data_IF_174689386399
#
_entry.id   IF_174689386399
#
_cell.length_a   1.000
_cell.length_b   1.000
_cell.length_c   1.000
_cell.angle_alpha   90.00
_cell.angle_beta   90.00
_cell.angle_gamma   90.00
#
_symmetry.space_group_name_H-M   'P 1'
#
loop_
_entity.id
_entity.type
_entity.pdbx_description
1 polymer ?
#
# COMPACT_ATOMS: atom_id res chain seq x y z
N UNK A 1 19.02 -9.91 25.05
CA UNK A 1 19.70 -10.63 23.58
C UNK A 1 19.25 -10.71 22.23
N UNK A 2 18.37 -10.40 22.22
CA UNK A 2 17.94 -9.86 20.66
C UNK A 2 19.19 -9.11 19.49
N UNK A 3 19.43 -8.46 20.03
CA UNK A 3 20.60 -7.49 19.46
C UNK A 3 21.89 -7.74 19.68
N UNK A 4 21.89 -8.66 20.96
CA UNK A 4 23.69 -9.09 21.36
C UNK A 4 24.12 -10.32 20.53
N UNK A 5 22.77 -11.36 20.22
CA UNK A 5 23.08 -12.43 18.87
C UNK A 5 23.43 -11.93 17.33
N UNK A 6 23.47 -10.64 17.35
CA UNK A 6 23.82 -9.96 16.09
C UNK A 6 24.78 -8.91 16.07
N UNK A 7 25.91 -9.09 17.44
CA UNK A 7 27.14 -8.65 17.74
C UNK A 7 27.12 -6.89 17.93
N UNK A 8 25.68 -6.55 18.83
CA UNK A 8 25.45 -5.36 18.87
C UNK A 8 24.74 -5.19 20.29
N UNK A 9 26.11 -4.46 20.56
CA UNK A 9 26.05 -4.17 22.12
C UNK A 9 25.26 -2.79 22.26
N UNK A 10 23.95 -2.90 22.28
CA UNK A 10 23.19 -1.22 22.36
C UNK A 10 23.54 -0.62 24.06
N UNK A 11 24.50 -0.88 24.57
CA UNK A 11 25.21 0.20 25.98
C UNK A 11 26.21 1.05 25.67
N UNK A 12 26.52 0.36 24.21
CA UNK A 12 28.37 0.96 24.18
C UNK A 12 28.46 1.52 23.03
N UNK A 13 27.36 1.02 21.79
CA UNK A 13 27.04 1.74 20.69
C UNK A 13 25.79 2.06 20.23
N UNK A 14 25.47 3.44 19.65
CA UNK A 14 24.29 3.61 19.25
C UNK A 14 24.08 2.92 17.89
N UNK A 15 22.03 2.54 18.26
CA UNK A 15 21.43 2.01 16.90
C UNK A 15 21.39 2.87 15.84
N UNK A 16 21.73 2.51 15.07
CA UNK A 16 21.46 3.19 13.32
C UNK A 16 19.80 3.01 13.07
N UNK A 17 19.30 3.59 12.85
CA UNK A 17 17.90 4.46 12.42
C UNK A 17 17.52 4.90 11.50
N UNK A 18 16.72 4.61 10.23
CA UNK A 18 16.00 5.23 9.25
C UNK A 18 14.44 4.92 8.86
N UNK A 19 14.16 6.23 8.59
CA UNK A 19 12.76 6.12 8.22
C UNK A 19 12.14 4.74 7.51
N UNK A 20 11.06 4.31 7.30
CA UNK A 20 10.55 3.26 6.68
C UNK A 20 9.15 3.69 6.17
N UNK A 21 8.53 3.01 5.06
CA UNK A 21 7.14 3.25 5.08
C UNK A 21 6.27 2.33 5.64
N UNK A 22 5.41 2.79 6.73
CA UNK A 22 4.86 1.84 8.30
C UNK A 22 3.49 1.85 8.04
N UNK A 23 2.81 2.63 7.32
CA UNK A 23 1.46 2.45 6.95
C UNK A 23 0.56 3.37 5.99
N UNK A 24 -0.58 2.92 5.13
CA UNK A 24 -1.01 3.59 4.31
C UNK A 24 -2.32 4.13 4.63
N UNK A 25 -2.35 5.62 4.57
CA UNK A 25 -3.78 6.55 5.33
C UNK A 25 -4.30 6.27 4.01
N UNK A 26 -4.50 6.31 2.84
CA UNK A 26 -5.23 6.02 1.68
C UNK A 26 -5.79 4.69 1.31
N UNK A 27 -6.55 4.84 0.30
CA UNK A 27 -7.20 3.32 0.02
C UNK A 27 -8.23 3.93 -0.73
N UNK A 28 -9.04 2.40 -0.96
CA UNK A 28 -10.22 2.61 -1.73
C UNK A 28 -11.40 3.45 -0.23
N UNK A 29 -11.88 4.29 -1.40
CA UNK A 29 -12.92 5.27 -1.24
C UNK A 29 -14.11 4.01 -0.45
N UNK A 30 -14.53 4.75 0.72
CA UNK A 30 -16.47 4.06 1.70
C UNK A 30 -16.87 4.58 2.14
N UNK A 31 -18.05 4.66 2.08
CA UNK A 31 -19.13 5.24 2.82
C UNK A 31 -19.04 4.74 4.60
N UNK A 32 -19.58 5.29 5.22
CA UNK A 32 -19.55 5.24 6.51
C UNK A 32 -19.82 3.36 7.31
N UNK A 33 -20.67 3.20 6.42
CA UNK A 33 -21.05 1.25 5.83
C UNK A 33 -19.71 0.58 5.43
N UNK A 34 -19.13 1.03 5.10
CA UNK A 34 -17.99 0.21 4.36
C UNK A 34 -17.94 0.18 3.10
N UNK A 35 -19.34 0.64 2.31
CA UNK A 35 -19.27 0.21 1.45
C UNK A 35 -18.57 1.28 -0.14
N UNK A 36 -17.92 0.60 -1.06
CA UNK A 36 -17.47 1.31 -2.01
C UNK A 36 -18.52 1.62 -3.09
N UNK A 37 -18.15 2.35 -3.95
CA UNK A 37 -18.81 2.76 -5.47
C UNK A 37 -19.08 1.27 -6.23
N UNK A 38 -18.39 0.47 -6.03
CA UNK A 38 -18.75 -0.57 -6.51
C UNK A 38 -19.98 -1.78 -5.97
N UNK A 39 -20.81 -1.89 -6.40
CA UNK A 39 -21.89 -2.43 -5.95
C UNK A 39 -21.48 -3.84 -5.47
N UNK A 40 -21.95 -4.42 -3.85
CA UNK A 40 -21.68 -5.15 -3.35
C UNK A 40 -20.38 -5.45 -3.00
N UNK A 41 -19.45 -4.36 -3.16
CA UNK A 41 -18.27 -4.35 -2.51
C UNK A 41 -17.89 -3.46 -1.37
N UNK A 42 -17.59 -4.28 -0.28
CA UNK A 42 -17.06 -3.85 1.14
C UNK A 42 -15.50 -3.99 1.17
N UNK A 43 -15.12 -2.68 1.83
CA UNK A 43 -13.58 -2.59 2.27
C UNK A 43 -13.83 -2.04 3.66
N UNK A 44 -12.73 -2.21 4.57
CA UNK A 44 -12.29 -2.44 5.85
C UNK A 44 -11.03 -1.94 6.02
N UNK A 45 -10.58 -1.51 7.37
CA UNK A 45 -9.02 -1.70 7.70
C UNK A 45 -8.08 -0.70 6.60
N UNK A 46 -6.71 -1.07 6.87
CA UNK A 46 -6.12 -0.45 5.87
C UNK A 46 -5.67 -0.09 4.88
N UNK A 47 -6.93 -1.26 3.94
CA UNK A 47 -7.36 -1.00 2.26
C UNK A 47 -8.10 -0.17 2.34
N UNK A 48 -8.71 0.96 3.34
CA UNK A 48 -9.72 1.61 2.71
C UNK A 48 -9.34 2.78 3.01
N UNK A 49 -9.55 4.15 2.89
CA UNK A 49 -9.11 5.66 2.54
C UNK A 49 -10.01 6.45 3.49
N UNK A 50 -9.70 7.63 3.45
CA UNK A 50 -10.39 8.88 4.00
C UNK A 50 -10.74 8.72 5.84
N UNK A 51 -11.01 8.02 6.39
CA UNK A 51 -10.81 7.76 8.06
C UNK A 51 -9.71 8.32 8.67
N UNK A 52 -8.14 8.70 8.24
CA UNK A 52 -7.37 8.80 8.77
C UNK A 52 -6.96 10.32 8.42
N UNK A 53 -7.49 10.99 7.38
CA UNK A 53 -7.16 12.56 6.24
C UNK A 53 -5.94 12.40 5.73
N UNK A 54 -4.81 13.41 6.07
CA UNK A 54 -3.54 13.22 5.71
C UNK A 54 -2.08 12.72 6.49
N UNK A 55 -2.63 12.55 7.40
CA UNK A 55 -2.07 11.87 8.83
C UNK A 55 -2.78 10.76 9.90
N UNK A 56 -2.44 9.71 10.01
CA UNK A 56 -2.53 8.73 10.96
C UNK A 56 -2.54 9.44 12.38
N UNK A 57 -3.51 9.43 13.12
CA UNK A 57 -2.92 9.75 14.91
C UNK A 57 -2.58 8.13 15.46
N UNK A 58 -1.60 7.98 16.24
CA UNK A 58 -1.27 7.16 16.94
C UNK A 58 -2.90 6.48 17.89
N UNK A 59 -2.86 5.13 16.94
CA UNK A 59 -3.68 3.99 18.25
C UNK A 59 -4.70 3.64 17.07
N UNK A 60 -5.26 4.71 16.31
CA UNK A 60 -6.40 4.66 15.40
C UNK A 60 -6.68 3.81 14.43
N UNK A 61 -5.02 2.91 13.92
CA UNK A 61 -5.30 1.83 13.27
C UNK A 61 -5.77 0.53 13.40
N UNK A 62 -5.59 0.22 15.13
CA UNK A 62 -6.18 -0.86 15.72
C UNK A 62 -7.73 -0.81 15.39
N UNK A 63 -7.89 0.60 16.17
CA UNK A 63 -9.88 0.92 15.92
C UNK A 63 -10.13 0.64 14.39
N UNK A 64 -9.66 1.32 13.99
CA UNK A 64 -9.60 1.23 12.49
C UNK A 64 -10.74 -0.03 11.81
N UNK A 65 -9.33 -1.40 12.04
CA UNK A 65 -9.70 -2.35 11.80
C UNK A 65 -10.91 -3.15 12.36
N UNK A 66 -10.68 -3.18 13.93
CA UNK A 66 -11.91 -3.47 14.73
C UNK A 66 -13.20 -3.00 14.64
N UNK A 67 -13.28 -1.79 14.54
CA UNK A 67 -14.69 -0.73 14.12
C UNK A 67 -15.35 -1.11 12.87
N UNK A 68 -14.51 -0.83 11.64
CA UNK A 68 -15.30 -0.87 10.67
C UNK A 68 -15.08 -2.45 9.80
N UNK A 69 -14.09 -3.02 10.32
CA UNK A 69 -14.14 -4.89 10.08
C UNK A 69 -15.15 -4.86 10.91
N UNK A 70 -15.54 -4.68 11.75
CA UNK A 70 -16.70 -5.13 12.32
C UNK A 70 -18.41 -4.73 11.65
N UNK A 71 -18.13 -3.44 11.29
CA UNK A 71 -19.66 -3.34 10.64
C UNK A 71 -19.64 -3.63 8.97
N UNK A 72 -18.68 -3.58 8.28
CA UNK A 72 -18.59 -4.28 7.07
C UNK A 72 -18.87 -5.71 7.26
N UNK A 73 -18.48 -6.39 8.31
CA UNK A 73 -19.02 -7.83 8.14
C UNK A 73 -20.74 -7.89 8.71
N UNK A 74 -20.96 -7.08 9.36
CA UNK A 74 -22.44 -6.87 10.09
C UNK A 74 -23.35 -6.61 8.63
N UNK A 75 -22.79 -5.73 7.55
CA UNK A 75 -23.52 -5.32 6.66
C UNK A 75 -23.28 -6.37 5.55
N UNK A 76 -22.28 -7.02 5.13
CA UNK A 76 -22.25 -8.28 4.44
C UNK A 76 -23.29 -9.03 4.78
N UNK A 77 -23.17 -9.73 6.62
CA UNK A 77 -24.22 -10.28 6.19
C UNK A 77 -25.52 -10.45 5.97
N UNK A 78 -26.31 -8.44 6.21
CA UNK A 78 -27.51 -7.97 5.85
C UNK A 78 -27.65 -8.45 4.76
N UNK A 79 -26.59 -8.12 3.25
CA UNK A 79 -26.57 -8.29 1.78
C UNK A 79 -26.65 -9.74 1.31
N UNK A 80 -26.13 -10.43 2.45
CA UNK A 80 -26.22 -11.93 1.96
C UNK A 80 -27.46 -12.13 1.36
N UNK A 81 -28.27 -12.05 2.10
CA UNK A 81 -29.86 -12.60 1.73
C UNK A 81 -30.35 -11.86 0.56
N UNK A 82 -30.11 -10.62 -0.15
CA UNK A 82 -30.54 -9.85 -0.97
C UNK A 82 -29.77 -10.14 -2.57
N UNK A 83 -28.50 -10.35 -2.55
CA UNK A 83 -27.98 -10.91 -3.72
C UNK A 83 -27.90 -12.00 -4.53
N UNK A 84 -28.08 -12.46 -5.52
CA UNK A 84 -28.18 -12.74 -6.57
C UNK A 84 -26.72 -13.70 -6.50
N UNK A 85 -26.32 -14.63 -6.95
CA UNK A 85 -25.07 -15.01 -7.37
C UNK A 85 -25.11 -15.35 -9.23
N UNK A 86 -24.58 -13.86 -10.15
CA UNK A 86 -24.88 -14.35 -11.85
C UNK A 86 -24.13 -15.58 -11.52
N UNK A 87 -24.91 -16.37 -12.28
CA UNK A 87 -24.67 -17.79 -13.09
C UNK A 87 -23.21 -17.42 -14.28
N UNK A 88 -22.60 -18.52 -14.15
CA UNK A 88 -21.14 -18.11 -14.96
C UNK A 88 -20.30 -17.10 -14.61
N UNK A 89 -19.96 -16.77 -13.01
CA UNK A 89 -18.58 -16.36 -12.80
C UNK A 89 -17.55 -16.73 -13.62
N UNK A 90 -17.19 -15.71 -14.06
CA UNK A 90 -15.50 -15.85 -14.55
C UNK A 90 -15.06 -15.01 -14.86
N UNK A 91 -13.39 -14.74 -15.04
CA UNK A 91 -12.58 -13.39 -15.60
C UNK A 91 -12.33 -13.10 -16.71
N UNK A 92 -13.78 -12.79 -17.78
CA UNK A 92 -13.44 -12.38 -18.89
C UNK A 92 -13.17 -11.12 -18.85
N UNK A 93 -14.35 -10.12 -17.75
CA UNK A 93 -13.58 -8.38 -17.50
C UNK A 93 -11.96 -8.21 -17.53
N UNK A 94 -11.36 -9.47 -16.72
CA UNK A 94 -9.93 -9.40 -16.76
C UNK A 94 -9.24 -9.20 -18.37
N UNK A 95 -9.89 -10.57 -18.95
CA UNK A 95 -9.23 -10.69 -20.03
C UNK A 95 -9.60 -9.66 -21.11
N UNK A 96 -10.63 -8.92 -21.32
CA UNK A 96 -11.00 -7.97 -22.08
C UNK A 96 -10.44 -6.57 -21.29
N UNK A 97 -9.91 -6.21 -20.10
CA UNK A 97 -9.14 -5.40 -19.58
C UNK A 97 -8.01 -5.71 -20.56
N UNK A 98 -7.22 -6.74 -20.19
CA UNK A 98 -5.88 -6.66 -20.84
C UNK A 98 -5.58 -6.88 -22.63
N UNK A 99 -7.23 -7.07 -23.11
CA UNK A 99 -6.92 -6.57 -24.27
C UNK A 99 -6.78 -5.03 -25.05
N UNK A 100 -7.45 -4.79 -24.09
CA UNK A 100 -8.09 -3.37 -24.12
C UNK A 100 -6.52 -2.40 -24.02
N UNK A 101 -5.73 -3.04 -22.60
CA UNK A 101 -4.64 -2.30 -22.76
C UNK A 101 -3.35 -2.51 -23.96
N UNK A 102 -3.82 -3.64 -24.24
CA UNK A 102 -2.86 -3.87 -25.60
C UNK A 102 -3.10 -3.57 -26.69
N UNK A 103 -4.02 -3.03 -26.80
CA UNK A 103 -4.79 -1.99 -27.93
C UNK A 103 -4.40 -0.72 -27.61
N UNK A 104 -3.92 -0.32 -26.67
CA UNK A 104 -3.74 1.26 -26.50
C UNK A 104 -2.14 1.01 -26.12
N UNK A 105 -1.47 0.29 -26.30
CA UNK A 105 0.08 0.26 -26.69
C UNK A 105 0.58 0.24 -25.17
N UNK A 106 -0.08 -0.28 -24.24
CA UNK A 106 -0.07 0.19 -22.83
C UNK A 106 1.27 -0.95 -22.53
N UNK A 107 2.13 -0.82 -22.19
CA UNK A 107 3.53 -1.40 -22.03
C UNK A 107 3.65 -2.42 -20.35
N UNK A 108 4.22 -2.93 -19.83
CA UNK A 108 3.98 -4.15 -18.80
C UNK A 108 5.41 -3.92 -18.25
N UNK A 109 6.30 -3.00 -18.14
CA UNK A 109 7.54 -2.18 -17.78
C UNK A 109 7.88 -2.18 -16.40
N UNK A 110 6.48 -1.73 -15.32
CA UNK A 110 6.46 -1.43 -14.35
C UNK A 110 6.02 -2.62 -13.28
N UNK A 111 6.97 -3.50 -13.00
CA UNK A 111 6.05 -4.30 -11.43
C UNK A 111 6.07 -3.76 -10.10
N UNK A 112 4.55 -4.00 -9.95
CA UNK A 112 4.56 -3.38 -8.82
C UNK A 112 4.82 -4.59 -7.37
N UNK A 113 4.77 -4.17 -6.09
CA UNK A 113 4.61 -3.02 -6.27
C UNK A 113 5.67 -1.70 -6.04
N UNK A 114 5.41 -0.35 -6.65
CA UNK A 114 6.35 0.79 -6.26
C UNK A 114 6.72 1.05 -4.70
N UNK A 115 7.64 0.57 -4.55
CA UNK A 115 8.25 1.22 -2.93
C UNK A 115 9.13 2.40 -3.27
N UNK A 116 8.35 3.16 -2.08
CA UNK A 116 8.92 4.55 -2.35
C UNK A 116 9.40 5.22 -0.73
N UNK A 117 10.50 5.58 -0.62
CA UNK A 117 11.51 6.23 -1.56
C UNK A 117 12.63 5.60 -1.33
N UNK A 118 14.24 6.04 -1.57
CA UNK A 118 15.38 5.65 -1.67
C UNK A 118 15.64 6.13 -0.37
N UNK A 119 15.72 5.34 0.99
CA UNK A 119 15.80 5.88 2.11
C UNK A 119 17.72 6.48 2.56
N UNK A 120 18.55 6.17 0.94
CA UNK A 120 19.90 5.97 1.64
C UNK A 120 20.87 7.63 1.40
N UNK A 121 19.18 8.42 1.10
CA UNK A 121 19.82 9.92 0.93
C UNK A 121 21.36 9.59 0.13
N UNK A 122 21.72 9.27 -0.88
CA UNK A 122 22.72 9.18 -1.25
C UNK A 122 24.00 8.53 -1.00
N UNK A 123 23.95 8.06 0.11
CA UNK A 123 25.70 7.31 0.52
C UNK A 123 25.53 5.96 0.23
N UNK A 124 27.12 6.09 -0.52
CA UNK A 124 27.41 5.51 -1.53
C UNK A 124 27.69 3.93 -0.78
N UNK A 125 27.86 3.99 0.37
CA UNK A 125 27.57 2.40 1.21
C UNK A 125 26.58 1.41 1.36
N UNK A 126 25.73 1.82 1.07
CA UNK A 126 24.00 1.52 0.89
C UNK A 126 23.55 1.51 -0.14
N UNK A 127 23.98 2.20 -1.57
CA UNK A 127 23.45 2.47 -2.87
C UNK A 127 23.59 1.15 -3.91
N UNK A 128 24.44 -0.07 -3.13
CA UNK A 128 24.65 -0.91 -4.20
C UNK A 128 24.38 -2.35 -3.85
N UNK A 129 23.26 -2.82 -2.82
CA UNK A 129 22.69 -3.84 -2.69
C UNK A 129 21.57 -3.78 -2.82
N UNK A 130 20.81 -2.96 -3.52
CA UNK A 130 19.09 -2.99 -3.66
C UNK A 130 18.58 -2.85 -5.38
N UNK A 131 19.56 -2.07 -5.65
CA UNK A 131 19.50 -1.85 -6.93
C UNK A 131 19.19 -2.60 -8.29
N UNK A 132 19.85 -4.16 -7.99
CA UNK A 132 19.18 -5.25 -9.23
C UNK A 132 17.99 -5.51 -9.52
N UNK A 133 17.48 -4.93 -8.55
CA UNK A 133 16.03 -6.02 -8.53
C UNK A 133 14.89 -5.53 -9.33
N UNK A 134 14.77 -4.17 -9.48
CA UNK A 134 13.53 -3.23 -9.82
C UNK A 134 14.16 -2.05 -10.95
N UNK A 135 15.17 -1.79 -11.59
CA UNK A 135 15.36 -1.34 -13.05
C UNK A 135 14.94 0.06 -13.00
N UNK A 136 15.19 0.88 -11.80
CA UNK A 136 15.51 2.37 -12.40
C UNK A 136 16.30 3.19 -12.65
N UNK A 137 16.79 3.68 -13.88
CA UNK A 137 17.86 4.41 -14.04
C UNK A 137 17.78 5.60 -13.13
N UNK A 138 18.80 6.46 -13.14
CA UNK A 138 19.29 7.49 -12.53
C UNK A 138 19.06 8.85 -13.16
N UNK A 139 17.54 8.50 -13.74
CA UNK A 139 17.56 10.06 -14.81
C UNK A 139 16.11 11.37 -14.00
N UNK A 140 15.59 11.15 -13.03
CA UNK A 140 14.98 12.53 -12.73
C UNK A 140 15.68 13.17 -11.04
N UNK A 141 16.20 13.14 -11.10
CA UNK A 141 16.83 14.19 -9.61
C UNK A 141 17.70 15.12 -9.89
N UNK A 142 17.78 15.33 -11.29
CA UNK A 142 19.10 16.41 -11.71
C UNK A 142 18.33 17.86 -11.64
N UNK A 143 16.97 18.64 -10.86
CA UNK A 143 16.90 19.78 -11.67
C UNK A 143 16.25 19.62 -10.29
N UNK A 144 16.36 20.54 -8.89
CA UNK A 144 16.05 20.72 -7.86
C UNK A 144 16.61 21.62 -6.97
N UNK A 145 17.65 22.51 -7.21
CA UNK A 145 18.16 23.23 -6.06
C UNK A 145 17.73 24.40 -5.83
N UNK A 146 16.95 24.19 -4.82
CA UNK A 146 16.51 25.64 -4.05
C UNK A 146 17.36 25.90 -3.54
N UNK A 147 17.99 27.01 -3.76
CA UNK A 147 19.29 28.14 -2.85
C UNK A 147 18.04 28.82 -1.99
N UNK A 148 18.33 28.66 -0.96
CA UNK A 148 18.04 29.78 0.19
C UNK A 148 18.89 29.14 1.44
#
# INVERSE_FOLDING_TARGET
KMFIKYGIDIRKEPILVYPTLHYQNGGVEIDKTCHTSVKNLLVAGEASGGVHGTNRLMGNSLLDVVVFGREAGIEAGKMFKSISTPEGLNLQHVKDFEKERDAAGIKKDLVSPKLLPRYTHGNPEFASSADDQYGRGNDEFKNGAVKN
#
